data_IF_536652251009
#
_entry.id   IF_536652251009
#
_cell.length_a   1.000
_cell.length_b   1.000
_cell.length_c   1.000
_cell.angle_alpha   90.00
_cell.angle_beta   90.00
_cell.angle_gamma   90.00
#
_symmetry.space_group_name_H-M   'P 1'
#
loop_
_entity.id
_entity.type
_entity.pdbx_description
1 polymer ?
#
# COMPACT_ATOMS: atom_id res chain seq x y z
N UNK A 1 12.62 10.79 11.78
CA UNK A 1 11.80 10.39 10.02
C UNK A 1 11.68 9.25 9.68
N UNK A 2 12.49 8.52 10.41
CA UNK A 2 12.26 6.74 10.49
C UNK A 2 11.19 6.71 10.83
N UNK A 3 11.34 7.01 11.87
CA UNK A 3 9.53 7.00 13.09
C UNK A 3 8.01 7.09 11.72
N UNK A 4 7.89 7.89 11.19
CA UNK A 4 6.89 8.19 10.37
C UNK A 4 6.46 7.46 9.16
N UNK A 5 7.78 7.06 8.27
CA UNK A 5 8.04 6.29 7.37
C UNK A 5 7.29 4.63 7.27
N UNK A 6 7.74 4.20 8.98
CA UNK A 6 7.26 3.02 9.36
C UNK A 6 5.66 3.18 10.16
N UNK A 7 5.64 4.14 10.60
CA UNK A 7 3.98 4.74 10.47
C UNK A 7 3.18 4.27 9.53
N UNK A 8 3.63 5.20 8.20
CA UNK A 8 2.64 5.06 6.97
C UNK A 8 2.75 3.83 6.41
N UNK A 9 4.11 3.04 6.39
CA UNK A 9 4.23 1.82 5.99
C UNK A 9 3.12 0.78 6.62
N UNK A 10 2.72 1.08 8.14
CA UNK A 10 2.30 0.10 8.96
C UNK A 10 0.37 0.57 8.54
N UNK A 11 0.36 1.84 8.09
CA UNK A 11 -1.29 2.52 7.24
C UNK A 11 -1.26 1.69 6.17
N UNK A 12 -0.16 1.44 5.32
CA UNK A 12 -0.50 0.79 4.13
C UNK A 12 -0.89 -0.64 4.08
N UNK A 13 0.37 -1.31 4.81
CA UNK A 13 -0.08 -2.47 4.91
C UNK A 13 -1.41 -2.92 5.95
N UNK A 14 -1.72 -2.17 6.30
CA UNK A 14 -3.20 -2.07 6.89
C UNK A 14 -4.43 -2.26 5.56
N UNK A 15 -4.59 -1.12 5.20
CA UNK A 15 -5.55 -0.94 4.08
C UNK A 15 -5.27 -2.26 2.80
N UNK A 16 -4.05 -2.75 2.60
CA UNK A 16 -4.09 -3.73 2.01
C UNK A 16 -4.68 -4.69 2.27
N UNK A 17 -4.31 -5.44 3.76
CA UNK A 17 -5.15 -6.52 4.45
C UNK A 17 -6.40 -6.15 4.53
N UNK A 18 -6.89 -5.17 4.81
CA UNK A 18 -8.65 -4.70 4.45
C UNK A 18 -8.92 -5.18 3.40
N UNK A 19 -8.59 -5.03 2.08
CA UNK A 19 -8.68 -4.84 0.72
C UNK A 19 -8.83 -6.39 0.16
N UNK A 20 -7.96 -7.26 0.90
CA UNK A 20 -7.74 -8.55 0.70
C UNK A 20 -8.64 -9.33 0.99
N UNK A 21 -9.29 -8.76 2.72
CA UNK A 21 -9.91 -9.40 3.30
C UNK A 21 -11.48 -9.36 2.81
N UNK A 22 -11.86 -8.08 1.97
CA UNK A 22 -12.88 -7.80 1.41
C UNK A 22 -12.93 -8.37 -0.31
N UNK A 23 -11.48 -8.75 -0.79
CA UNK A 23 -11.76 -9.34 -2.16
C UNK A 23 -12.02 -11.50 -1.88
N UNK A 24 -12.29 -11.61 0.33
CA UNK A 24 -12.10 -13.12 0.20
C UNK A 24 -10.78 -13.70 0.07
N UNK A 25 -9.39 -12.97 -0.02
CA UNK A 25 -8.48 -13.42 0.07
C UNK A 25 -7.64 -13.34 1.80
N UNK A 26 -7.35 -14.90 1.87
CA UNK A 26 -7.09 -15.00 3.22
C UNK A 26 -5.68 -16.07 3.21
N UNK A 27 -5.22 -15.05 4.62
CA UNK A 27 -3.92 -15.20 5.05
C UNK A 27 -2.68 -14.63 4.50
N UNK A 28 -3.40 -13.19 3.98
CA UNK A 28 -2.23 -12.27 3.52
C UNK A 28 -1.26 -12.04 4.60
N UNK A 29 0.01 -11.78 4.71
CA UNK A 29 1.01 -11.73 5.01
C UNK A 29 1.93 -10.71 4.48
N UNK A 30 2.07 -9.45 5.01
CA UNK A 30 2.49 -8.27 4.68
C UNK A 30 4.08 -7.56 5.77
N UNK A 31 5.14 -7.51 5.50
CA UNK A 31 6.44 -7.28 6.10
C UNK A 31 6.46 -5.82 5.57
N UNK A 32 6.27 -5.04 6.37
CA UNK A 32 6.36 -3.17 6.50
C UNK A 32 7.98 -3.18 5.74
N UNK A 33 8.59 -3.77 6.24
CA UNK A 33 10.20 -3.48 5.90
C UNK A 33 10.52 -3.77 4.38
N UNK A 34 9.68 -4.67 3.76
CA UNK A 34 9.41 -4.54 2.19
C UNK A 34 9.04 -3.62 1.66
N UNK A 35 7.92 -2.85 2.08
CA UNK A 35 7.41 -2.05 1.84
C UNK A 35 7.96 -1.20 1.13
N UNK A 36 8.26 -0.32 -0.37
CA UNK A 36 8.43 0.66 -0.98
C UNK A 36 8.16 1.96 -0.71
N UNK A 37 9.12 3.05 -0.44
CA UNK A 37 8.46 3.92 -0.34
C UNK A 37 9.54 5.10 -1.50
N UNK A 38 8.53 5.90 -2.17
CA UNK A 38 9.14 6.71 -3.19
C UNK A 38 8.98 8.18 -3.24
N UNK A 39 9.37 9.11 -3.74
CA UNK A 39 9.81 10.32 -3.94
C UNK A 39 8.24 10.67 -5.12
N UNK A 40 7.38 10.91 -4.71
CA UNK A 40 6.34 11.93 -5.81
C UNK A 40 7.00 12.28 -6.93
N UNK A 41 6.43 12.11 -8.35
CA UNK A 41 7.62 12.82 -9.55
C UNK A 41 6.82 14.45 -9.55
N UNK A 42 5.53 14.92 -8.59
CA UNK A 42 5.52 16.21 -8.83
C UNK A 42 4.80 16.44 -7.43
N UNK A 43 5.58 17.83 -6.45
CA UNK A 43 5.13 17.94 -5.22
C UNK A 43 3.53 18.21 -5.01
N UNK A 44 2.53 18.12 -5.87
CA UNK A 44 1.13 18.49 -5.79
C UNK A 44 0.38 16.98 -5.00
N UNK A 45 1.22 15.69 -5.45
CA UNK A 45 0.93 14.74 -5.47
C UNK A 45 1.23 13.96 -4.14
N UNK A 46 1.71 15.34 -3.11
CA UNK A 46 2.13 14.92 -1.72
C UNK A 46 3.66 14.41 -1.09
N UNK A 47 4.00 14.24 -0.18
CA UNK A 47 5.13 13.87 0.30
C UNK A 47 5.79 12.05 0.02
N UNK A 48 5.15 11.44 -0.09
CA UNK A 48 5.18 10.12 0.22
C UNK A 48 4.73 9.42 -1.19
N UNK A 49 5.22 8.53 -2.09
CA UNK A 49 4.56 7.26 -2.96
C UNK A 49 5.13 6.39 -2.07
N UNK A 50 3.81 5.55 -2.27
CA UNK A 50 3.12 4.49 -2.24
C UNK A 50 3.21 3.27 -3.57
N UNK A 51 4.05 2.88 -4.01
CA UNK A 51 3.76 2.53 -5.99
C UNK A 51 2.99 1.13 -5.58
N UNK A 52 1.82 0.93 -5.88
CA UNK A 52 0.80 -0.04 -5.57
C UNK A 52 1.03 -1.30 -6.49
N UNK A 53 1.81 -1.39 -7.12
CA UNK A 53 2.28 -2.29 -8.46
C UNK A 53 2.47 -3.97 -7.41
N UNK A 54 3.40 -3.24 -5.79
CA UNK A 54 3.83 -4.56 -5.40
C UNK A 54 2.71 -5.44 -4.44
N UNK A 55 1.27 -4.99 -4.49
CA UNK A 55 0.58 -5.86 -3.86
C UNK A 55 -0.29 -6.26 -5.20
N UNK A 56 0.08 -6.27 -6.37
CA UNK A 56 -0.72 -6.44 -7.85
C UNK A 56 -1.27 -8.31 -7.92
N UNK A 57 0.71 -9.00 -7.42
CA UNK A 57 0.07 -10.06 -7.09
C UNK A 57 -0.79 -10.89 -6.17
N UNK A 58 -0.77 -10.19 -4.88
CA UNK A 58 -1.77 -10.45 -3.89
C UNK A 58 -2.97 -10.61 -4.08
N UNK A 59 -3.51 -8.68 -4.16
CA UNK A 59 -4.74 -8.54 -4.51
C UNK A 59 -5.15 -9.40 -5.77
N UNK A 60 -4.40 -9.51 -7.41
CA UNK A 60 -4.92 -10.52 -8.33
C UNK A 60 -5.99 -8.43 -8.95
N UNK A 61 -4.88 -7.46 -8.93
CA UNK A 61 -6.03 -6.44 -9.13
C UNK A 61 -4.43 -5.40 -9.41
N UNK A 62 -5.09 -4.31 -10.97
CA UNK A 62 -4.29 -3.59 -11.31
C UNK A 62 -3.36 -2.24 -10.01
N UNK A 63 -2.55 -1.94 -10.20
CA UNK A 63 -2.42 -0.82 -9.71
C UNK A 63 -3.30 0.61 -8.89
N UNK A 64 -4.15 0.69 -10.18
CA UNK A 64 -5.21 1.55 -10.28
C UNK A 64 -6.47 1.41 -9.26
N UNK A 65 -6.83 -0.37 -9.64
CA UNK A 65 -7.92 -0.88 -8.94
C UNK A 65 -7.53 -0.82 -7.24
N UNK A 66 -6.31 -0.93 -6.84
CA UNK A 66 -5.76 -1.53 -5.69
C UNK A 66 -5.90 0.09 -4.88
N UNK A 67 -5.52 1.08 -5.52
CA UNK A 67 -5.45 2.75 -4.94
C UNK A 67 -6.83 3.14 -4.55
N UNK A 68 -7.79 2.52 -5.49
CA UNK A 68 -9.24 2.86 -4.84
C UNK A 68 -9.57 2.16 -3.89
N UNK A 69 -9.23 0.85 -3.71
CA UNK A 69 -9.73 -0.10 -2.60
C UNK A 69 -9.22 0.55 -1.16
N UNK A 70 -7.53 1.30 -1.52
CA UNK A 70 -7.16 1.79 -0.15
C UNK A 70 -7.16 2.93 0.24
N UNK A 71 -8.53 3.68 -0.16
CA UNK A 71 -8.40 5.34 -0.58
C UNK A 71 -9.48 5.65 1.49
N UNK A 72 -9.51 4.71 1.77
CA UNK A 72 -10.75 4.91 3.13
C UNK A 72 -9.79 4.61 4.47
#
# INVERSE_FOLDING_TARGET
MKEIKNYWKEQVKRAVISAAETLGIKNVTIDTDSIIIENPPNPEMGDLAFPMYQFSKILRKSPQEIASLCRD
#
